data_IF_167625893803
#
_entry.id   IF_167625893803
#
_cell.length_a   1.000
_cell.length_b   1.000
_cell.length_c   1.000
_cell.angle_alpha   90.00
_cell.angle_beta   90.00
_cell.angle_gamma   90.00
#
_symmetry.space_group_name_H-M   'P 1'
#
loop_
_entity.id
_entity.type
_entity.pdbx_description
1 polymer ?
#
# COMPACT_ATOMS: atom_id res chain seq x y z
N UNK A 1 49.20 -5.71 25.53
CA UNK A 1 48.83 -6.52 24.20
C UNK A 1 47.98 -7.49 25.03
N UNK A 2 46.57 -7.14 24.63
CA UNK A 2 45.99 -6.68 23.65
C UNK A 2 44.83 -8.45 23.40
N UNK A 3 43.70 -8.29 23.29
CA UNK A 3 42.56 -9.09 23.34
C UNK A 3 42.42 -10.14 22.42
N UNK A 4 42.04 -11.51 22.43
CA UNK A 4 41.72 -11.81 20.79
C UNK A 4 40.67 -12.77 21.24
N UNK A 5 39.36 -12.56 21.47
CA UNK A 5 38.10 -12.85 20.26
C UNK A 5 37.64 -14.47 20.65
N UNK A 6 36.79 -14.55 21.63
CA UNK A 6 36.19 -15.87 21.52
C UNK A 6 34.99 -15.77 20.41
N UNK A 7 34.96 -16.32 19.29
CA UNK A 7 34.28 -16.37 18.23
C UNK A 7 32.94 -17.56 18.84
N UNK A 8 31.82 -17.08 19.18
CA UNK A 8 30.82 -17.68 19.31
C UNK A 8 30.30 -18.74 18.06
N UNK A 9 30.07 -19.67 18.48
CA UNK A 9 29.91 -20.77 17.30
C UNK A 9 28.11 -20.70 16.56
N UNK A 10 28.03 -20.32 15.37
CA UNK A 10 26.64 -19.76 15.17
C UNK A 10 25.87 -21.17 15.50
N UNK A 11 24.51 -20.82 16.18
CA UNK A 11 23.59 -22.30 16.73
C UNK A 11 23.07 -22.83 15.47
N UNK A 12 23.13 -23.85 15.23
CA UNK A 12 22.53 -25.13 13.91
C UNK A 12 20.85 -24.80 14.55
N UNK A 13 20.68 -24.44 12.83
CA UNK A 13 19.01 -24.19 12.77
C UNK A 13 18.43 -25.40 13.52
N UNK A 14 18.26 -25.81 13.99
CA UNK A 14 17.21 -26.90 14.73
C UNK A 14 16.04 -27.36 13.97
N UNK A 15 16.45 -28.34 12.86
CA UNK A 15 15.63 -29.32 11.81
C UNK A 15 14.51 -29.44 12.41
N UNK A 16 13.42 -29.42 12.46
CA UNK A 16 12.17 -29.55 13.02
C UNK A 16 12.27 -31.65 12.26
N UNK A 17 11.85 -32.26 13.19
CA UNK A 17 11.58 -33.64 13.12
C UNK A 17 10.52 -33.84 11.91
N UNK A 18 9.81 -34.73 11.04
CA UNK A 18 8.84 -35.08 10.14
C UNK A 18 7.86 -35.04 11.18
N UNK A 19 7.42 -35.46 12.35
CA UNK A 19 6.18 -35.89 13.17
C UNK A 19 6.40 -33.86 14.06
N UNK A 20 7.08 -33.42 14.29
CA UNK A 20 7.30 -32.01 14.65
C UNK A 20 6.24 -30.76 13.45
N UNK A 21 7.16 -31.07 12.71
CA UNK A 21 6.22 -30.13 11.32
C UNK A 21 5.07 -30.60 10.86
N UNK A 22 4.77 -31.94 11.14
CA UNK A 22 3.12 -32.57 10.85
C UNK A 22 2.25 -31.80 12.11
N UNK A 23 2.78 -31.64 13.84
CA UNK A 23 1.83 -31.36 14.73
C UNK A 23 2.18 -29.54 14.32
N UNK A 24 2.86 -29.10 13.70
CA UNK A 24 3.10 -27.26 13.77
C UNK A 24 1.60 -27.35 12.70
N UNK A 25 2.07 -28.10 10.88
CA UNK A 25 0.59 -27.97 10.30
C UNK A 25 -0.42 -28.48 10.78
N UNK A 26 -0.78 -29.14 11.43
CA UNK A 26 -1.93 -29.58 11.95
C UNK A 26 -2.85 -28.63 13.41
N UNK A 27 -1.93 -28.17 13.93
CA UNK A 27 -2.12 -27.11 14.91
C UNK A 27 -2.52 -25.82 13.95
N UNK A 28 -1.61 -25.22 13.35
CA UNK A 28 -2.18 -24.12 12.11
C UNK A 28 -3.47 -24.10 11.44
N UNK A 29 -3.74 -25.86 10.59
CA UNK A 29 -4.51 -26.20 10.17
C UNK A 29 -6.30 -25.68 10.87
N UNK A 30 -5.97 -26.43 12.79
CA UNK A 30 -6.97 -26.69 13.49
C UNK A 30 -7.30 -25.16 13.62
N UNK A 31 -6.35 -24.38 13.77
CA UNK A 31 -6.54 -23.13 14.40
C UNK A 31 -6.69 -22.18 13.28
N UNK A 32 -6.36 -22.09 11.81
CA UNK A 32 -7.26 -21.62 10.66
C UNK A 32 -8.57 -22.20 10.64
N UNK A 33 -9.09 -23.73 10.35
CA UNK A 33 -10.21 -23.85 10.18
C UNK A 33 -10.92 -23.39 11.78
N UNK A 34 -10.39 -23.06 12.77
CA UNK A 34 -11.38 -22.50 14.14
C UNK A 34 -11.46 -20.83 13.61
N UNK A 35 -10.76 -20.35 12.85
CA UNK A 35 -11.00 -19.17 12.67
C UNK A 35 -11.79 -18.68 11.64
N UNK A 36 -11.90 -19.31 10.56
CA UNK A 36 -13.06 -19.34 9.50
C UNK A 36 -14.92 -19.98 9.95
N UNK A 37 -14.36 -20.87 10.88
CA UNK A 37 -15.59 -21.28 11.31
C UNK A 37 -16.24 -20.07 12.26
N UNK A 38 -15.40 -19.26 13.31
CA UNK A 38 -15.80 -18.14 13.99
C UNK A 38 -16.37 -17.22 12.82
N UNK A 39 -15.49 -16.97 11.96
CA UNK A 39 -16.00 -16.36 10.77
C UNK A 39 -17.52 -16.30 10.05
N UNK A 40 -17.28 -17.32 9.88
CA UNK A 40 -19.10 -17.84 9.13
C UNK A 40 -20.22 -17.83 10.08
N UNK A 41 -19.69 -17.81 11.52
CA UNK A 41 -21.16 -17.54 13.01
C UNK A 41 -21.09 -16.49 12.68
N UNK A 42 -20.02 -16.02 12.83
CA UNK A 42 -20.15 -14.02 13.05
C UNK A 42 -20.92 -13.27 11.90
N UNK A 43 -20.72 -13.70 10.50
CA UNK A 43 -21.25 -13.36 9.52
C UNK A 43 -22.99 -13.78 9.57
N UNK A 44 -22.83 -14.97 9.61
CA UNK A 44 -24.51 -15.45 10.37
C UNK A 44 -25.31 -14.50 11.22
N UNK A 45 -24.94 -13.98 11.98
CA UNK A 45 -25.05 -13.46 12.84
C UNK A 45 -25.19 -11.75 12.52
N UNK A 46 -24.57 -11.29 12.08
CA UNK A 46 -24.95 -10.29 11.25
C UNK A 46 -25.67 -9.79 10.29
N UNK A 47 -25.57 -11.12 9.49
CA UNK A 47 -26.79 -11.26 8.40
C UNK A 47 -28.81 -11.46 8.98
N UNK A 48 -28.18 -12.26 10.45
CA UNK A 48 -29.60 -11.85 11.08
C UNK A 48 -30.01 -11.31 11.88
N UNK A 49 -29.75 -9.83 12.01
CA UNK A 49 -30.47 -8.99 12.86
C UNK A 49 -29.50 -7.73 12.68
N UNK A 50 -30.10 -6.72 12.59
CA UNK A 50 -29.83 -4.91 12.63
C UNK A 50 -28.79 -4.62 12.15
N UNK A 51 -28.59 -5.02 11.05
CA UNK A 51 -27.83 -3.85 9.83
C UNK A 51 -28.76 -2.85 9.88
N UNK A 52 -27.58 -1.49 10.26
CA UNK A 52 -28.36 -0.28 9.11
C UNK A 52 -28.24 -0.29 7.60
N UNK A 53 -28.77 1.25 7.48
CA UNK A 53 -28.93 0.81 5.49
C UNK A 53 -28.03 0.66 5.24
N UNK A 54 -28.03 0.32 3.65
CA UNK A 54 -26.52 0.31 3.04
C UNK A 54 -26.49 1.53 2.43
N UNK A 55 -25.12 2.37 2.73
CA UNK A 55 -24.62 3.29 2.52
C UNK A 55 -23.35 3.05 1.56
N UNK A 56 -22.56 4.19 1.06
CA UNK A 56 -21.26 4.09 0.11
C UNK A 56 -20.27 4.28 1.46
N UNK A 57 -19.22 3.62 1.14
CA UNK A 57 -17.76 3.76 1.75
C UNK A 57 -16.57 3.40 0.86
N UNK A 58 -15.67 3.95 2.05
CA UNK A 58 -14.15 4.04 0.89
C UNK A 58 -13.61 2.89 1.69
N UNK A 59 -12.87 1.73 1.24
CA UNK A 59 -11.96 1.32 1.44
C UNK A 59 -10.50 1.85 1.92
N UNK A 60 -9.90 1.89 3.28
CA UNK A 60 -9.12 2.45 3.17
C UNK A 60 -8.23 1.90 3.55
N UNK A 61 -7.97 0.65 4.29
CA UNK A 61 -7.03 -0.37 4.83
C UNK A 61 -8.06 -2.20 4.41
N UNK A 62 -6.55 -2.53 3.91
CA UNK A 62 -7.11 -4.31 3.83
C UNK A 62 -6.27 -5.34 4.99
N UNK A 63 -6.71 -6.02 6.03
CA UNK A 63 -5.79 -6.86 6.66
C UNK A 63 -6.16 -8.55 6.77
N UNK A 64 -6.59 -8.81 5.41
CA UNK A 64 -7.02 -9.91 4.65
C UNK A 64 -8.50 -10.62 4.89
N UNK A 65 -9.00 -10.88 6.18
CA UNK A 65 -10.53 -11.32 6.25
C UNK A 65 -10.95 -9.59 7.18
N UNK A 66 -10.74 -9.02 7.39
CA UNK A 66 -11.61 -7.24 7.67
C UNK A 66 -10.94 -6.27 6.73
N UNK A 67 -11.48 -5.58 6.69
CA UNK A 67 -11.51 -4.37 5.91
C UNK A 67 -11.57 -3.10 6.80
N UNK A 68 -10.92 -1.80 6.58
CA UNK A 68 -11.56 -1.08 7.22
C UNK A 68 -12.43 -0.23 5.87
N UNK A 69 -13.08 0.29 6.41
CA UNK A 69 -14.41 1.10 5.73
C UNK A 69 -14.36 2.85 5.99
N UNK A 70 -13.93 3.85 5.31
CA UNK A 70 -14.42 5.14 5.74
C UNK A 70 -16.16 5.24 5.18
N UNK A 71 -17.13 5.92 6.16
CA UNK A 71 -18.11 6.22 5.98
C UNK A 71 -18.19 7.49 5.06
N UNK A 72 -18.97 7.65 3.49
CA UNK A 72 -18.88 8.52 2.52
C UNK A 72 -20.18 9.68 2.89
N UNK A 73 -21.28 9.26 3.78
CA UNK A 73 -22.61 9.86 3.57
C UNK A 73 -23.05 9.36 4.92
N UNK A 74 -24.36 10.05 5.12
CA UNK A 74 -24.44 10.07 6.71
C UNK A 74 -24.46 10.66 7.50
N UNK A 75 -24.48 10.33 8.89
CA UNK A 75 -23.95 10.65 9.95
C UNK A 75 -22.96 10.42 10.41
N UNK A 76 -22.37 8.94 9.95
CA UNK A 76 -20.83 9.09 10.25
C UNK A 76 -20.10 9.25 9.08
N UNK A 77 -20.23 9.97 8.38
CA UNK A 77 -19.50 10.40 7.27
C UNK A 77 -17.82 10.62 7.45
N UNK A 78 -16.96 10.25 7.19
CA UNK A 78 -15.69 10.49 7.52
C UNK A 78 -15.05 9.22 8.63
N UNK A 79 -16.12 8.99 9.39
CA UNK A 79 -15.76 7.64 10.61
C UNK A 79 -15.21 6.52 10.08
N UNK A 80 -14.34 5.56 10.75
CA UNK A 80 -14.02 4.16 10.25
C UNK A 80 -14.56 3.09 10.52
N UNK A 81 -15.04 2.28 9.94
CA UNK A 81 -15.78 0.92 10.40
C UNK A 81 -14.73 -0.12 10.28
N UNK A 82 -14.75 -1.39 11.27
CA UNK A 82 -14.13 -2.59 10.71
C UNK A 82 -15.06 -3.49 10.01
N UNK A 83 -15.18 -3.79 8.77
CA UNK A 83 -16.21 -4.40 7.85
C UNK A 83 -15.39 -5.80 7.90
N UNK A 84 -16.39 -7.03 7.69
CA UNK A 84 -16.62 -8.25 6.97
C UNK A 84 -16.85 -8.09 5.42
N UNK A 85 -16.98 -8.86 4.52
CA UNK A 85 -16.77 -9.00 3.38
C UNK A 85 -17.77 -10.17 3.48
N UNK A 86 -18.86 -10.11 2.28
CA UNK A 86 -19.72 -11.16 2.22
C UNK A 86 -18.74 -12.16 1.59
N UNK A 87 -19.57 -13.40 1.25
CA UNK A 87 -19.60 -14.39 0.11
C UNK A 87 -19.38 -13.70 -0.78
N UNK A 88 -18.69 -14.29 -1.76
CA UNK A 88 -18.81 -13.86 -3.53
C UNK A 88 -18.49 -12.88 -4.09
N UNK A 89 -17.97 -11.53 -2.99
CA UNK A 89 -17.18 -10.66 -3.51
C UNK A 89 -15.83 -11.01 -4.13
N UNK A 90 -15.79 -9.71 -4.80
CA UNK A 90 -14.19 -9.87 -5.64
C UNK A 90 -13.00 -9.02 -5.12
N UNK A 91 -12.06 -9.74 -5.00
CA UNK A 91 -10.84 -9.28 -4.42
C UNK A 91 -10.83 -8.04 -4.30
N UNK A 92 -11.15 -7.42 -2.38
CA UNK A 92 -11.07 -5.56 -2.45
C UNK A 92 -9.77 -5.73 -2.07
N UNK A 93 -9.03 -4.04 -2.61
CA UNK A 93 -8.11 -3.15 -2.20
C UNK A 93 -8.50 -1.98 -2.06
N UNK A 94 -7.25 -1.49 -0.90
CA UNK A 94 -7.15 0.24 -0.47
C UNK A 94 -7.52 1.27 -1.81
N UNK A 95 -8.62 1.93 -1.87
CA UNK A 95 -9.18 2.44 -2.88
C UNK A 95 -10.73 2.26 -3.32
N UNK A 96 -10.60 0.91 -2.93
CA UNK A 96 -12.38 0.48 -3.54
C UNK A 96 -13.21 1.13 -3.15
N UNK A 97 -14.35 1.70 -4.02
CA UNK A 97 -15.44 1.92 -3.08
C UNK A 97 -16.55 0.92 -3.19
N UNK A 98 -16.98 0.99 -2.17
CA UNK A 98 -18.20 -0.33 -1.62
C UNK A 98 -19.90 0.35 -1.23
N UNK A 99 -20.28 -0.75 -1.13
CA UNK A 99 -21.78 -0.58 -0.54
C UNK A 99 -21.61 -1.45 0.93
N UNK A 100 -21.75 -0.68 2.14
CA UNK A 100 -21.48 -1.85 3.02
C UNK A 100 -22.62 -1.05 3.81
N UNK A 101 -23.16 -1.91 4.89
CA UNK A 101 -24.06 -2.03 5.81
C UNK A 101 -23.88 -1.67 7.17
N UNK A 102 -24.06 -0.63 8.42
CA UNK A 102 -23.40 -0.97 9.70
C UNK A 102 -23.85 -1.81 10.49
N UNK A 103 -23.06 -2.29 11.37
CA UNK A 103 -23.69 -3.30 12.57
C UNK A 103 -23.69 -2.82 13.71
N UNK A 104 -23.83 -3.38 14.86
CA UNK A 104 -23.84 -3.10 16.45
C UNK A 104 -22.15 -3.16 16.25
N UNK A 105 -21.64 -2.26 17.36
CA UNK A 105 -20.11 -2.12 17.93
C UNK A 105 -19.38 -2.15 17.14
N UNK A 106 -19.22 -0.98 15.82
CA UNK A 106 -18.73 -0.50 14.62
C UNK A 106 -18.23 -1.35 13.80
N UNK A 107 -18.85 -2.49 13.78
CA UNK A 107 -18.37 -3.55 13.29
C UNK A 107 -19.29 -3.48 11.98
N UNK A 108 -19.04 -3.18 10.27
CA UNK A 108 -19.70 -3.30 9.29
C UNK A 108 -19.74 -4.26 8.28
N UNK A 109 -20.67 -5.02 7.37
CA UNK A 109 -20.43 -5.70 6.06
C UNK A 109 -20.65 -5.32 5.15
N UNK A 110 -19.37 -5.44 4.13
CA UNK A 110 -19.86 -5.06 2.54
C UNK A 110 -20.48 -5.93 2.51
N UNK A 111 -21.06 -5.35 1.08
CA UNK A 111 -22.39 -5.69 0.48
C UNK A 111 -22.39 -6.27 -1.01
N UNK A 112 -21.72 -4.80 -1.08
CA UNK A 112 -20.86 -4.67 -2.79
C UNK A 112 -19.59 -3.87 -3.22
N UNK A 113 -18.79 -4.43 -4.19
CA UNK A 113 -17.73 -3.59 -4.73
C UNK A 113 -18.42 -2.45 -6.18
N UNK A 114 -18.19 -1.38 -6.19
CA UNK A 114 -18.59 -0.29 -6.91
C UNK A 114 -17.35 -0.35 -8.20
N UNK A 115 -17.70 -0.17 -9.37
CA UNK A 115 -16.68 -0.16 -10.95
C UNK A 115 -15.71 0.53 -10.21
N UNK A 116 -14.34 0.18 -10.65
CA UNK A 116 -13.23 0.47 -10.55
C UNK A 116 -13.19 1.55 -11.46
N UNK A 117 -12.66 2.91 -11.21
CA UNK A 117 -12.48 3.49 -12.88
C UNK A 117 -10.50 3.44 -12.99
N UNK A 118 -9.79 3.15 -12.45
CA UNK A 118 -8.32 2.94 -12.38
C UNK A 118 -8.36 1.66 -11.34
N UNK A 119 -7.18 0.62 -11.66
CA UNK A 119 -6.21 -0.52 -11.20
C UNK A 119 -4.99 -0.19 -11.31
N UNK A 120 -4.19 -0.37 -9.96
CA UNK A 120 -2.82 -0.26 -10.08
C UNK A 120 -2.61 -1.98 -9.72
N UNK A 121 -1.73 -2.37 -10.40
CA UNK A 121 -1.29 -3.93 -10.69
C UNK A 121 0.04 -4.40 -10.11
N UNK A 122 0.56 -5.43 -9.07
CA UNK A 122 1.82 -5.59 -9.04
C UNK A 122 2.02 -7.29 -9.47
N UNK A 123 2.90 -7.35 -9.93
CA UNK A 123 3.37 -8.63 -10.17
C UNK A 123 4.15 -9.27 -8.58
N UNK A 124 3.16 -10.86 -8.59
CA UNK A 124 4.01 -11.38 -7.41
C UNK A 124 4.67 -11.98 -7.52
N UNK A 125 5.27 -13.26 -6.47
CA UNK A 125 6.34 -14.01 -6.67
C UNK A 125 6.46 -14.73 -7.74
N UNK A 126 5.15 -15.56 -8.58
CA UNK A 126 4.92 -15.93 -9.36
C UNK A 126 4.72 -15.21 -10.76
N UNK A 127 4.94 -14.06 -10.55
CA UNK A 127 4.60 -13.20 -12.03
C UNK A 127 3.38 -12.61 -11.94
N UNK A 128 2.08 -12.82 -11.41
CA UNK A 128 0.83 -12.60 -11.63
C UNK A 128 0.58 -11.55 -11.29
N UNK A 129 -0.08 -10.54 -12.23
CA UNK A 129 -0.20 -9.26 -11.88
C UNK A 129 -1.54 -9.39 -11.18
N UNK A 130 -1.55 -8.76 -9.63
CA UNK A 130 -2.28 -8.53 -8.54
C UNK A 130 -2.88 -7.04 -8.52
N UNK A 131 -3.54 -6.47 -7.96
CA UNK A 131 -4.45 -5.46 -7.85
C UNK A 131 -3.63 -5.07 -6.57
N UNK A 132 -3.20 -3.84 -6.34
CA UNK A 132 -2.53 -3.77 -4.54
C UNK A 132 -3.64 -2.07 -4.03
N UNK A 133 -3.63 -1.28 -5.40
CA UNK A 133 -4.83 -0.40 -5.37
C UNK A 133 -6.03 -0.37 -6.41
N UNK A 134 -6.91 0.64 -6.22
CA UNK A 134 -7.94 0.67 -6.90
C UNK A 134 -8.20 2.66 -6.61
N UNK A 135 -8.79 3.20 -7.83
CA UNK A 135 -9.38 4.34 -7.83
C UNK A 135 -8.26 5.64 -7.58
N UNK A 136 -7.39 5.10 -8.08
CA UNK A 136 -6.29 5.85 -8.49
C UNK A 136 -5.92 6.91 -9.19
N UNK A 137 -5.51 8.26 -8.86
CA UNK A 137 -5.73 8.82 -10.33
C UNK A 137 -4.09 9.80 -10.04
N UNK A 138 -3.52 9.51 -9.37
CA UNK A 138 -1.95 9.61 -9.30
C UNK A 138 -0.87 9.14 -8.52
N UNK A 139 0.13 8.52 -9.57
CA UNK A 139 1.57 7.52 -8.94
C UNK A 139 2.36 8.75 -8.66
N UNK A 140 2.88 8.86 -7.89
CA UNK A 140 4.56 9.38 -7.57
C UNK A 140 5.18 8.46 -7.08
N UNK A 141 5.98 8.74 -8.38
CA UNK A 141 7.51 7.95 -7.95
C UNK A 141 8.48 8.27 -7.55
N UNK A 142 8.34 7.78 -6.28
CA UNK A 142 9.64 8.55 -5.76
C UNK A 142 11.20 7.63 -5.77
N UNK A 143 12.00 8.47 -5.84
CA UNK A 143 13.44 8.18 -5.88
C UNK A 143 14.58 9.37 -5.10
N UNK A 144 15.57 9.12 -5.27
CA UNK A 144 16.62 9.58 -4.42
C UNK A 144 18.16 9.94 -4.85
N UNK A 145 18.83 10.26 -4.39
CA UNK A 145 19.96 10.12 -4.73
C UNK A 145 21.17 8.99 -4.31
N UNK A 146 20.35 8.71 -2.76
CA UNK A 146 20.62 7.68 -2.32
C UNK A 146 19.40 6.81 -1.80
N UNK A 147 19.25 5.21 -1.57
CA UNK A 147 20.07 4.91 -2.39
C UNK A 147 20.09 5.14 -4.26
N UNK A 148 21.08 4.77 -5.84
CA UNK A 148 21.08 5.18 -6.83
C UNK A 148 19.64 4.96 -7.22
N UNK A 149 19.36 5.73 -7.97
CA UNK A 149 17.93 5.52 -9.11
C UNK A 149 18.33 4.83 -10.38
N UNK A 150 17.65 3.93 -10.46
CA UNK A 150 17.49 3.01 -11.51
C UNK A 150 16.62 3.48 -12.72
N UNK A 151 17.01 3.73 -14.12
CA UNK A 151 15.89 3.98 -14.54
C UNK A 151 14.85 2.46 -15.21
N UNK A 152 15.25 1.56 -15.42
CA UNK A 152 14.53 0.44 -15.43
C UNK A 152 13.45 0.70 -14.24
N UNK A 153 13.48 0.97 -13.06
CA UNK A 153 13.00 0.85 -12.23
C UNK A 153 11.61 1.84 -12.59
N UNK A 154 12.06 2.96 -12.31
CA UNK A 154 10.88 4.53 -12.98
C UNK A 154 10.60 4.15 -14.23
N UNK A 155 11.29 3.35 -15.07
CA UNK A 155 10.07 2.86 -16.64
C UNK A 155 9.10 2.00 -16.33
N UNK A 156 9.73 1.21 -15.60
CA UNK A 156 8.46 -0.07 -14.99
C UNK A 156 7.67 0.73 -14.04
N UNK A 157 7.61 1.57 -13.62
CA UNK A 157 6.47 2.59 -12.93
C UNK A 157 5.71 3.47 -13.58
N UNK A 158 6.49 3.95 -14.81
CA UNK A 158 5.89 4.72 -15.76
C UNK A 158 5.12 3.68 -17.15
N UNK A 159 5.76 2.67 -17.04
CA UNK A 159 4.85 1.62 -18.09
C UNK A 159 3.12 1.57 -17.54
N UNK A 160 3.27 1.06 -16.06
CA UNK A 160 2.59 0.69 -15.14
C UNK A 160 1.52 1.78 -15.11
N UNK A 161 1.74 2.96 -15.03
CA UNK A 161 1.12 3.85 -14.79
C UNK A 161 0.23 3.94 -15.91
N UNK A 162 0.93 4.10 -17.20
CA UNK A 162 0.49 4.87 -18.62
C UNK A 162 -0.76 3.51 -19.25
N UNK A 163 -0.28 2.30 -18.33
CA UNK A 163 -1.09 0.89 -18.70
C UNK A 163 -2.59 1.36 -18.07
N UNK A 164 -2.32 1.73 -16.78
CA UNK A 164 -3.37 1.73 -16.08
C UNK A 164 -4.22 3.45 -15.82
N UNK A 165 -3.74 3.81 -16.80
CA UNK A 165 -4.80 5.10 -16.58
C UNK A 165 -4.08 6.15 -16.07
N UNK A 166 -3.32 6.02 -15.19
CA UNK A 166 -2.74 6.61 -13.68
C UNK A 166 -2.11 7.77 -14.49
N UNK A 167 -2.09 9.26 -13.82
CA UNK A 167 -1.26 10.18 -13.98
C UNK A 167 -0.01 10.18 -13.24
N UNK A 168 1.79 9.92 -14.11
CA UNK A 168 2.82 9.88 -13.26
C UNK A 168 3.14 11.13 -12.62
N UNK A 169 4.08 11.05 -11.28
CA UNK A 169 4.78 12.04 -10.92
C UNK A 169 6.00 11.73 -10.61
N UNK A 170 7.33 12.45 -11.25
CA UNK A 170 8.08 11.94 -11.18
C UNK A 170 8.94 12.86 -9.93
N UNK A 171 9.12 12.10 -8.74
CA UNK A 171 9.68 12.81 -7.25
C UNK A 171 10.91 12.45 -7.04
N UNK A 172 11.65 13.47 -6.99
CA UNK A 172 13.06 13.31 -6.55
C UNK A 172 13.65 13.45 -4.84
N UNK A 173 13.33 13.00 -4.10
CA UNK A 173 13.17 13.59 -2.51
C UNK A 173 14.90 13.09 -2.61
N UNK A 174 14.96 14.46 -1.47
CA UNK A 174 16.21 13.96 -0.58
C UNK A 174 17.02 14.88 -1.50
N UNK A 175 16.52 15.97 -2.42
CA UNK A 175 17.42 17.09 -2.87
C UNK A 175 18.56 18.35 -2.13
N UNK A 176 18.44 17.57 -0.99
CA UNK A 176 19.95 18.26 0.01
C UNK A 176 21.16 16.92 -0.14
N UNK A 177 21.07 16.27 -0.65
CA UNK A 177 21.99 15.12 -0.92
C UNK A 177 22.74 15.50 -2.06
N UNK A 178 22.53 16.19 -3.20
CA UNK A 178 22.95 15.96 -4.54
C UNK A 178 24.43 17.11 -4.50
N UNK A 179 25.54 16.34 -4.69
CA UNK A 179 26.72 17.00 -5.09
C UNK A 179 27.55 17.00 -6.00
N UNK A 180 28.16 18.04 -6.45
CA UNK A 180 28.95 17.84 -7.60
C UNK A 180 29.42 16.20 -8.39
N UNK A 181 29.53 15.25 -7.36
CA UNK A 181 30.13 14.05 -7.53
C UNK A 181 28.40 13.48 -8.38
N UNK A 182 27.34 13.54 -7.85
CA UNK A 182 26.16 12.33 -8.33
C UNK A 182 24.90 13.89 -9.42
N UNK A 183 25.46 14.98 -8.65
CA UNK A 183 24.76 16.23 -9.97
C UNK A 183 24.58 15.17 -11.41
N UNK A 184 25.60 15.52 -12.15
CA UNK A 184 25.89 15.19 -13.60
C UNK A 184 25.18 13.70 -13.85
N UNK A 185 25.58 12.79 -13.06
CA UNK A 185 24.70 11.95 -13.93
C UNK A 185 22.78 11.30 -12.94
N UNK A 186 22.18 11.97 -12.24
CA UNK A 186 21.04 12.39 -12.06
C UNK A 186 20.28 13.95 -12.66
N UNK A 187 21.35 14.37 -13.28
CA UNK A 187 20.25 15.54 -13.91
C UNK A 187 20.22 14.82 -15.96
N UNK A 188 21.23 14.45 -16.03
CA UNK A 188 21.35 13.61 -17.66
C UNK A 188 20.41 12.19 -17.31
N UNK A 189 19.78 11.37 -16.06
CA UNK A 189 18.98 10.99 -15.95
C UNK A 189 17.20 11.35 -16.08
N UNK A 190 17.32 12.89 -14.83
CA UNK A 190 15.88 13.37 -15.25
C UNK A 190 15.75 14.66 -16.57
N UNK A 191 16.79 14.85 -17.20
CA UNK A 191 16.70 15.35 -18.48
C UNK A 191 15.80 14.82 -19.24
N UNK A 192 15.74 13.55 -19.38
CA UNK A 192 15.49 12.13 -19.83
C UNK A 192 13.76 12.55 -20.27
N UNK A 193 13.42 12.14 -18.77
CA UNK A 193 12.16 12.32 -18.51
C UNK A 193 11.41 13.18 -18.63
N UNK A 194 12.21 14.81 -18.37
CA UNK A 194 12.34 16.06 -18.87
C UNK A 194 11.28 16.13 -20.36
N UNK A 195 12.15 15.82 -21.28
CA UNK A 195 12.38 15.86 -22.50
C UNK A 195 10.94 14.92 -22.87
N UNK A 196 10.78 13.96 -22.37
CA UNK A 196 9.56 13.07 -22.74
C UNK A 196 8.18 14.11 -22.43
N UNK A 197 8.05 14.78 -21.22
CA UNK A 197 6.86 15.59 -20.95
C UNK A 197 6.52 14.97 -19.67
N UNK A 198 7.39 14.32 -18.94
CA UNK A 198 7.09 13.89 -18.00
C UNK A 198 7.09 14.87 -16.97
N UNK A 199 5.91 15.05 -15.43
CA UNK A 199 6.01 16.23 -14.50
C UNK A 199 7.10 15.59 -13.50
N UNK A 200 8.70 16.13 -13.43
CA UNK A 200 9.48 15.73 -12.23
C UNK A 200 9.49 17.00 -11.36
N UNK A 201 9.57 16.74 -9.74
CA UNK A 201 9.99 17.51 -9.00
C UNK A 201 10.82 16.92 -8.00
N UNK A 202 11.47 17.97 -7.50
CA UNK A 202 12.74 17.71 -6.45
C UNK A 202 12.03 18.71 -5.30
N UNK A 203 12.42 17.33 -3.58
CA UNK A 203 11.92 18.24 -2.92
C UNK A 203 12.84 17.47 -1.75
N UNK A 204 13.04 18.30 -0.54
CA UNK A 204 13.66 17.63 0.83
C UNK A 204 12.52 17.65 1.69
N UNK A 205 12.29 16.46 2.08
CA UNK A 205 11.33 16.05 3.38
C UNK A 205 11.61 16.16 4.72
N UNK A 206 13.23 16.32 4.34
CA UNK A 206 14.00 16.77 5.96
C UNK A 206 13.77 18.12 6.05
N UNK A 207 14.14 18.89 4.85
CA UNK A 207 14.00 21.01 4.58
C UNK A 207 13.24 21.27 4.58
N UNK A 208 11.96 20.76 3.89
CA UNK A 208 10.87 20.84 3.27
C UNK A 208 10.76 21.96 2.22
N UNK A 209 12.13 21.83 1.70
CA UNK A 209 12.26 21.98 0.21
C UNK A 209 11.55 21.41 -1.08
N UNK A 210 10.41 22.62 -1.61
CA UNK A 210 9.59 21.54 -2.44
C UNK A 210 8.40 20.81 -2.11
N UNK A 211 8.11 20.80 -0.73
CA UNK A 211 7.09 19.91 -0.28
C UNK A 211 5.69 21.18 -0.56
N UNK A 212 5.80 22.64 -0.62
CA UNK A 212 4.53 23.39 -0.55
C UNK A 212 4.16 22.79 -1.98
N UNK A 213 4.80 22.71 -3.21
CA UNK A 213 4.89 22.67 -4.64
C UNK A 213 3.82 20.85 -4.78
N UNK A 214 4.53 20.03 -4.08
CA UNK A 214 4.63 18.44 -4.14
C UNK A 214 2.78 18.68 -3.54
N UNK A 215 2.59 19.47 -1.93
CA UNK A 215 0.97 19.38 -1.91
C UNK A 215 0.04 19.97 -2.56
N UNK A 216 0.38 21.32 -3.20
CA UNK A 216 -0.43 21.56 -4.37
C UNK A 216 -0.52 20.54 -5.75
N UNK A 217 0.17 19.63 -5.38
CA UNK A 217 0.33 18.37 -6.81
C UNK A 217 -0.65 17.61 -6.47
N UNK A 218 -0.61 17.27 -5.56
CA UNK A 218 -1.55 15.97 -4.52
C UNK A 218 -2.86 16.76 -4.38
N UNK A 219 -2.96 17.76 -4.28
CA UNK A 219 -4.32 18.37 -3.82
C UNK A 219 -5.30 17.78 -4.55
N UNK A 220 -6.35 16.95 -4.19
CA UNK A 220 -7.21 16.96 -4.61
C UNK A 220 -7.45 15.59 -5.38
N UNK A 221 -6.22 14.91 -5.63
CA UNK A 221 -5.88 13.89 -5.91
C UNK A 221 -5.64 12.45 -5.22
N UNK A 222 -6.14 10.79 -5.77
CA UNK A 222 -5.59 10.38 -4.66
C UNK A 222 -4.61 9.40 -5.14
N UNK A 223 -3.43 9.97 -4.26
CA UNK A 223 -2.53 9.52 -4.79
C UNK A 223 -1.29 8.35 -4.43
N UNK A 224 -0.79 7.63 -4.86
CA UNK A 224 -0.10 6.35 -4.34
C UNK A 224 1.71 6.70 -4.52
N UNK A 225 2.01 6.25 -3.80
CA UNK A 225 3.69 6.30 -3.44
C UNK A 225 4.45 5.19 -4.10
N UNK A 226 5.62 5.02 -4.91
CA UNK A 226 6.01 3.89 -5.61
C UNK A 226 7.25 4.10 -5.37
N UNK A 227 8.37 3.26 -5.12
CA UNK A 227 9.55 3.28 -5.63
C UNK A 227 10.25 2.25 -4.30
N UNK A 228 11.72 2.52 -4.64
CA UNK A 228 13.11 1.32 -4.04
C UNK A 228 12.97 2.11 -2.56
N UNK A 229 12.68 1.00 -1.36
CA UNK A 229 12.96 0.81 -0.27
C UNK A 229 14.08 2.47 0.09
N UNK A 230 14.00 3.00 0.97
CA UNK A 230 14.97 3.55 1.87
C UNK A 230 15.00 5.33 0.67
N UNK A 231 13.95 5.85 -0.14
CA UNK A 231 14.15 6.65 -0.73
C UNK A 231 13.33 7.61 -0.07
N UNK A 232 12.65 7.39 1.36
CA UNK A 232 11.87 8.86 2.18
C UNK A 232 10.72 8.68 2.07
N UNK A 233 9.94 7.31 1.02
CA UNK A 233 8.20 7.39 1.15
C UNK A 233 7.56 7.64 2.32
N UNK A 234 7.97 7.12 3.30
CA UNK A 234 7.55 6.96 4.60
C UNK A 234 7.70 8.55 5.87
N UNK A 235 8.97 9.06 4.89
CA UNK A 235 9.37 10.35 5.65
C UNK A 235 8.41 11.54 4.89
N UNK A 236 7.72 11.08 3.33
CA UNK A 236 7.34 11.98 2.90
C UNK A 236 6.11 12.39 3.44
N UNK A 237 5.19 10.97 3.41
CA UNK A 237 3.89 10.65 3.94
C UNK A 237 3.52 11.24 5.44
N UNK A 238 4.67 11.25 6.26
CA UNK A 238 4.50 11.99 7.81
C UNK A 238 4.94 13.39 7.58
N UNK A 239 5.39 13.69 6.40
CA UNK A 239 5.84 15.40 6.23
C UNK A 239 4.58 15.71 5.95
N UNK A 240 3.72 15.27 4.87
CA UNK A 240 2.56 15.58 4.66
C UNK A 240 1.33 15.29 5.58
N UNK A 241 1.33 14.83 5.85
CA UNK A 241 0.29 14.39 7.04
C UNK A 241 0.82 14.13 8.57
N UNK A 242 1.03 15.49 9.26
CA UNK A 242 1.87 15.32 10.60
C UNK A 242 0.36 14.88 12.06
#
# INVERSE_FOLDING_TARGET
>A
MHRLHHIGTPMAKRQLNRRQNWRIEKIQGERAARAAKRESATLETLEGGDLGPEQTGLVIAHFGVQVEVEAQEGEASGQVFRCHLRANLPALVTGDRVVWRAGNQDIGVIVAQLPRTTELRRPDSRGQLKPVAANVDLIVIVFAPMPEPHANLIDRYLVAAEHAGIRPLLLLNKADLIDEQNAPALNALLAVYRTLGYPVLEVSAHHGDGMQTLQSQLDGHISVFVGQSGVGKSSLVNSLLP
#
